data_IF_166951185377
#
_entry.id   IF_166951185377
#
_cell.length_a   1.000
_cell.length_b   1.000
_cell.length_c   1.000
_cell.angle_alpha   90.00
_cell.angle_beta   90.00
_cell.angle_gamma   90.00
#
_symmetry.space_group_name_H-M   'P 1'
#
loop_
_entity.id
_entity.type
_entity.pdbx_description
1 polymer ?
#
# COMPACT_ATOMS: atom_id res chain seq x y z
N UNK A 1 7.86 -21.41 5.32
CA UNK A 1 7.55 -19.70 5.77
C UNK A 1 7.58 -19.12 4.82
N UNK A 2 8.46 -18.89 3.80
CA UNK A 2 8.16 -18.17 2.53
C UNK A 2 6.91 -18.71 1.63
N UNK A 3 6.57 -19.98 1.71
CA UNK A 3 5.28 -20.43 1.17
C UNK A 3 3.86 -19.81 1.58
N UNK A 4 3.74 -19.62 3.11
CA UNK A 4 3.20 -18.89 3.83
C UNK A 4 3.12 -17.68 3.84
N UNK A 5 3.79 -16.79 3.31
CA UNK A 5 3.90 -15.21 3.20
C UNK A 5 3.76 -14.94 1.93
N UNK A 6 4.07 -16.07 1.05
CA UNK A 6 3.50 -15.96 -0.95
C UNK A 6 1.73 -16.37 -0.51
N UNK A 7 1.27 -17.19 -0.10
CA UNK A 7 0.02 -17.29 -0.21
C UNK A 7 -1.08 -16.27 0.71
N UNK A 8 -0.17 -15.56 1.39
CA UNK A 8 -0.76 -14.75 2.55
C UNK A 8 -1.01 -13.40 0.77
N UNK A 9 0.15 -13.18 0.60
CA UNK A 9 0.07 -12.11 -0.41
C UNK A 9 -0.63 -12.42 -1.77
N UNK A 10 -0.91 -13.26 -2.10
CA UNK A 10 -1.74 -14.05 -3.31
C UNK A 10 -3.36 -13.65 -3.15
N UNK A 11 -3.68 -14.76 -1.66
CA UNK A 11 -4.66 -14.36 -1.22
C UNK A 11 -5.23 -12.36 -1.10
N UNK A 12 -4.38 -11.67 -0.56
CA UNK A 12 -4.33 -10.28 -0.63
C UNK A 12 -4.80 -10.04 -1.59
N UNK A 13 -3.88 -9.98 -2.63
CA UNK A 13 -4.31 -9.90 -4.21
C UNK A 13 -5.34 -10.59 -4.68
N UNK A 14 -5.71 -11.23 -4.61
CA UNK A 14 -7.62 -12.00 -4.91
C UNK A 14 -8.14 -11.20 -4.42
N UNK A 15 -8.37 -10.13 -3.15
CA UNK A 15 -9.35 -9.52 -2.61
C UNK A 15 -9.24 -8.21 -3.28
N UNK A 16 -8.17 -7.80 -3.75
CA UNK A 16 -8.31 -6.53 -4.36
C UNK A 16 -8.93 -6.66 -5.37
N UNK A 17 -8.04 -7.63 -6.41
CA UNK A 17 -8.92 -8.23 -7.75
C UNK A 17 -10.50 -8.41 -7.51
N UNK A 18 -10.93 -8.96 -6.89
CA UNK A 18 -12.52 -9.30 -6.58
C UNK A 18 -12.93 -7.39 -6.03
N UNK A 19 -12.18 -6.67 -5.45
CA UNK A 19 -13.20 -5.39 -5.44
C UNK A 19 -12.82 -4.77 -6.39
N UNK A 20 -12.18 -4.80 -7.36
CA UNK A 20 -12.53 -4.42 -8.90
C UNK A 20 -13.32 -5.00 -9.64
N UNK A 21 -13.68 -6.44 -9.45
CA UNK A 21 -14.80 -6.68 -10.37
C UNK A 21 -15.86 -6.23 -9.92
N UNK A 22 -16.08 -6.15 -8.55
CA UNK A 22 -17.06 -5.72 -8.27
C UNK A 22 -17.73 -4.11 -8.43
N UNK A 23 -16.69 -3.05 -8.39
CA UNK A 23 -16.80 -1.89 -8.27
C UNK A 23 -16.26 -1.58 -10.22
N UNK A 24 -17.07 -1.63 -10.75
CA UNK A 24 -16.91 -1.04 -12.70
C UNK A 24 -16.75 0.50 -12.61
N UNK A 25 -17.00 1.20 -11.19
CA UNK A 25 -16.44 2.65 -11.58
C UNK A 25 -15.14 2.63 -11.03
N UNK A 26 -14.41 1.78 -10.83
CA UNK A 26 -13.02 1.88 -10.25
C UNK A 26 -12.69 2.83 -8.89
N UNK A 27 -13.76 3.71 -8.34
CA UNK A 27 -14.11 4.20 -7.23
C UNK A 27 -12.90 3.66 -5.82
N UNK A 28 -13.57 3.10 -5.46
CA UNK A 28 -13.46 1.97 -4.63
C UNK A 28 -11.10 1.89 -4.47
N UNK A 29 -11.05 1.27 -5.46
CA UNK A 29 -9.24 1.31 -5.90
C UNK A 29 -8.78 2.96 -5.66
N UNK A 30 -9.38 3.84 -6.17
CA UNK A 30 -9.08 5.51 -6.67
C UNK A 30 -9.43 5.73 -5.06
N UNK A 31 -10.16 5.36 -4.31
CA UNK A 31 -10.57 5.95 -2.79
C UNK A 31 -8.96 4.97 -1.84
N UNK A 32 -8.66 3.85 -2.30
CA UNK A 32 -7.65 3.01 -1.47
C UNK A 32 -6.36 3.73 -1.84
N UNK A 33 -5.89 4.45 -2.86
CA UNK A 33 -4.73 4.96 -3.17
C UNK A 33 -4.27 6.48 -2.78
N UNK A 34 -5.68 6.72 -2.92
CA UNK A 34 -6.06 7.94 -2.46
C UNK A 34 -5.34 8.32 -0.74
N UNK A 35 -5.83 7.13 -0.19
CA UNK A 35 -5.75 6.62 1.49
C UNK A 35 -4.17 6.29 1.64
N UNK A 36 -3.43 5.73 0.73
CA UNK A 36 -1.92 5.07 0.69
C UNK A 36 -0.97 6.87 0.43
N UNK A 37 -1.78 7.33 -0.57
CA UNK A 37 -1.02 8.69 -0.67
C UNK A 37 -0.82 9.65 0.90
N UNK A 38 -2.08 9.75 1.34
CA UNK A 38 -2.40 10.50 2.30
C UNK A 38 -1.66 10.00 3.73
N UNK A 39 -1.55 8.94 3.69
CA UNK A 39 -0.33 7.62 4.42
C UNK A 39 0.68 8.39 4.48
N UNK A 40 1.79 7.79 3.29
CA UNK A 40 2.97 8.37 2.91
C UNK A 40 2.86 9.81 3.60
N UNK A 41 1.94 10.89 3.11
CA UNK A 41 2.41 12.07 3.67
C UNK A 41 2.41 12.65 5.34
N UNK A 42 1.56 11.47 6.01
CA UNK A 42 2.21 11.61 7.56
C UNK A 42 3.61 10.72 8.13
N UNK A 43 3.43 9.86 7.15
CA UNK A 43 5.38 9.10 7.61
C UNK A 43 5.90 10.03 7.35
N UNK A 44 6.40 11.27 6.33
CA UNK A 44 6.64 11.79 6.06
C UNK A 44 6.99 13.30 7.14
N UNK A 45 5.85 13.12 7.94
CA UNK A 45 5.72 14.46 8.92
C UNK A 45 6.21 13.58 10.09
N UNK A 46 5.87 12.49 10.09
CA UNK A 46 6.89 11.83 11.59
C UNK A 46 8.53 11.65 11.16
N UNK A 47 8.74 11.15 9.91
CA UNK A 47 9.98 11.21 9.75
C UNK A 47 10.92 12.66 9.81
N UNK A 48 10.59 13.52 9.62
CA UNK A 48 10.91 14.74 9.41
C UNK A 48 11.09 15.03 11.46
N UNK A 49 10.43 14.72 11.98
CA UNK A 49 10.19 15.14 13.90
C UNK A 49 11.16 14.13 14.73
N UNK A 50 11.35 13.40 13.62
CA UNK A 50 11.86 11.97 14.82
C UNK A 50 13.45 12.56 14.93
N UNK A 51 14.06 12.37 16.57
CA UNK A 51 14.77 13.02 16.94
C UNK A 51 16.22 11.58 16.67
N UNK A 52 16.02 10.64 16.33
CA UNK A 52 16.99 9.58 16.32
C UNK A 52 17.08 8.85 14.87
N UNK A 53 18.40 8.27 14.72
CA UNK A 53 18.50 7.16 12.98
C UNK A 53 17.70 6.06 13.15
N UNK A 54 17.46 5.40 13.81
CA UNK A 54 16.76 4.38 14.14
C UNK A 54 15.26 4.68 13.69
N UNK A 55 14.47 5.45 14.54
CA UNK A 55 13.30 6.10 14.38
C UNK A 55 13.34 6.59 13.02
N UNK A 56 14.46 6.92 12.26
CA UNK A 56 14.02 7.41 11.08
C UNK A 56 14.25 6.59 10.21
N UNK A 57 14.65 5.52 10.16
CA UNK A 57 15.19 3.99 9.29
C UNK A 57 14.01 3.03 9.47
N UNK A 58 13.14 3.02 10.48
CA UNK A 58 11.46 2.49 11.13
C UNK A 58 10.83 3.68 9.88
N UNK A 59 10.26 4.58 9.93
CA UNK A 59 9.67 5.59 8.95
C UNK A 59 10.04 5.28 6.93
N UNK A 60 10.88 5.14 7.11
CA UNK A 60 11.98 4.47 5.65
C UNK A 60 11.33 3.44 5.49
N UNK A 61 11.32 2.28 6.30
CA UNK A 61 11.07 0.94 5.91
C UNK A 61 9.51 0.86 5.66
N UNK A 62 8.52 1.88 6.53
CA UNK A 62 7.05 1.74 6.35
C UNK A 62 6.68 2.93 5.35
N UNK A 63 7.71 3.70 4.89
CA UNK A 63 7.54 4.75 3.57
C UNK A 63 7.24 3.93 2.37
N UNK A 64 8.35 2.75 2.60
CA UNK A 64 8.11 2.35 1.30
C UNK A 64 7.57 1.08 0.93
N UNK A 65 7.05 0.26 1.99
CA UNK A 65 6.04 -0.63 2.54
C UNK A 65 4.62 0.19 1.95
N UNK A 66 4.00 1.39 2.12
CA UNK A 66 3.05 1.81 1.49
C UNK A 66 3.53 2.58 0.36
N UNK A 67 4.59 2.68 -0.56
CA UNK A 67 4.77 2.70 -1.49
C UNK A 67 4.49 1.31 -2.34
N UNK A 68 5.29 0.62 -1.71
CA UNK A 68 4.39 -0.83 -2.50
C UNK A 68 3.39 -1.03 -2.45
N UNK A 69 2.30 -0.93 -1.25
CA UNK A 69 1.15 -0.89 -1.55
C UNK A 69 0.42 -0.39 -2.40
N UNK A 70 0.63 0.99 -2.82
CA UNK A 70 0.18 1.60 -3.76
C UNK A 70 0.67 0.99 -5.08
N UNK A 71 1.68 0.79 -5.36
CA UNK A 71 1.94 0.43 -6.87
C UNK A 71 0.92 -1.29 -7.07
N UNK A 72 1.00 -1.72 -6.49
CA UNK A 72 0.11 -2.82 -6.39
C UNK A 72 -1.60 -2.65 -6.59
N UNK A 73 -1.83 -1.84 -6.12
CA UNK A 73 -3.07 -1.41 -6.05
C UNK A 73 -3.43 -0.66 -7.70
N UNK A 74 -2.69 0.39 -7.91
CA UNK A 74 -2.58 1.12 -9.33
C UNK A 74 -2.30 0.23 -10.47
N UNK A 75 -1.48 -0.54 -10.24
CA UNK A 75 -1.12 -2.07 -11.17
C UNK A 75 -2.85 -2.74 -11.34
N UNK A 76 -3.18 -3.04 -10.58
CA UNK A 76 -4.47 -4.09 -10.35
C UNK A 76 -6.12 -3.14 -10.77
N UNK A 77 -5.59 -1.80 -10.81
CA UNK A 77 -6.42 -0.82 -11.26
C UNK A 77 -6.25 -0.63 -13.10
N UNK A 78 -5.46 -0.48 -13.25
CA UNK A 78 -4.98 -0.71 -15.27
C UNK A 78 -5.28 -1.80 -15.31
N UNK A 79 -5.26 -3.32 -14.89
CA UNK A 79 -5.24 -4.26 -15.92
C UNK A 79 -6.59 -4.31 -16.19
N UNK A 80 -6.71 -4.38 -18.03
CA UNK A 80 -7.83 -4.42 -18.45
C UNK A 80 -8.66 -6.49 -18.68
#
# INVERSE_FOLDING_TARGET
MFDAMTDTITQDMSKILQTKAADPSGERLRNVEAALDATTQKIRVHWSAASDQTSRNDFNVLHDGVAAARNIVAHIADMS
#
